data_IF_642341565841
#
_entry.id   IF_642341565841
#
_cell.length_a   1.000
_cell.length_b   1.000
_cell.length_c   1.000
_cell.angle_alpha   90.00
_cell.angle_beta   90.00
_cell.angle_gamma   90.00
#
_symmetry.space_group_name_H-M   'P 1'
#
loop_
_entity.id
_entity.type
_entity.pdbx_description
1 polymer ?
#
# COMPACT_ATOMS: atom_id res chain seq x y z
N UNK A 1 5.85 13.23 11.55
CA UNK A 1 6.01 12.18 9.75
C UNK A 1 7.20 12.13 9.67
N UNK A 2 7.72 10.78 10.16
CA UNK A 2 9.13 10.38 9.35
C UNK A 2 9.21 9.71 8.35
N UNK A 3 9.72 10.28 7.07
CA UNK A 3 10.04 9.51 6.09
C UNK A 3 11.44 8.47 6.67
N UNK A 4 11.08 7.09 6.15
CA UNK A 4 12.13 6.22 6.28
C UNK A 4 12.66 6.12 4.89
N UNK A 5 14.44 5.79 5.27
CA UNK A 5 14.72 5.74 3.86
C UNK A 5 16.18 4.81 3.94
N UNK A 6 16.23 3.79 4.92
CA UNK A 6 16.49 2.36 4.50
C UNK A 6 16.53 1.36 3.28
N UNK A 7 16.92 1.10 2.67
CA UNK A 7 16.53 0.11 1.34
C UNK A 7 15.33 1.19 0.70
N UNK A 8 15.79 2.15 0.46
CA UNK A 8 15.26 3.00 -0.61
C UNK A 8 16.02 3.66 -1.47
N UNK A 9 15.09 3.92 -2.74
CA UNK A 9 15.88 4.51 -4.37
C UNK A 9 15.60 5.91 -3.78
N UNK A 10 16.53 6.72 -3.40
CA UNK A 10 16.83 7.92 -3.55
C UNK A 10 17.67 8.57 -5.29
N UNK A 11 16.52 9.55 -5.74
CA UNK A 11 17.60 10.41 -6.53
C UNK A 11 18.04 11.91 -5.88
N UNK A 12 19.54 12.20 -6.40
CA UNK A 12 19.78 13.52 -5.40
C UNK A 12 20.04 14.05 -7.28
N UNK A 13 19.36 15.17 -7.78
CA UNK A 13 19.57 16.24 -8.40
C UNK A 13 20.32 17.31 -8.33
N UNK A 14 21.62 17.10 -8.60
CA UNK A 14 22.70 18.24 -8.41
C UNK A 14 23.83 17.56 -7.28
N UNK A 15 25.12 17.67 -7.83
CA UNK A 15 26.71 17.21 -7.49
C UNK A 15 27.16 17.97 -6.99
N UNK A 16 26.66 19.59 -6.23
CA UNK A 16 27.72 20.55 -5.42
C UNK A 16 28.60 19.96 -4.82
N UNK A 17 29.76 20.42 -4.46
CA UNK A 17 30.40 20.15 -3.17
C UNK A 17 29.67 20.56 -1.89
N UNK A 18 28.37 21.43 -1.64
CA UNK A 18 28.27 22.04 -0.44
C UNK A 18 27.32 21.44 0.04
N UNK A 19 25.87 21.27 -0.77
CA UNK A 19 24.42 20.30 -0.66
C UNK A 19 24.63 19.01 -1.37
N UNK A 20 24.78 19.00 -2.67
CA UNK A 20 24.65 18.06 -3.12
C UNK A 20 25.14 16.33 -3.03
N UNK A 21 26.93 16.89 -2.97
CA UNK A 21 27.55 15.81 -1.99
C UNK A 21 27.15 15.25 -1.08
N UNK A 22 27.22 16.21 -0.20
CA UNK A 22 27.00 15.95 1.12
C UNK A 22 25.56 15.07 2.39
N UNK A 23 24.86 15.74 1.07
CA UNK A 23 23.02 14.84 1.31
C UNK A 23 23.34 13.44 0.70
N UNK A 24 23.88 12.92 -0.69
CA UNK A 24 24.24 11.58 -1.12
C UNK A 24 25.09 11.14 -0.09
N UNK A 25 25.94 12.02 0.29
CA UNK A 25 26.81 10.96 1.79
C UNK A 25 26.25 10.51 2.69
N UNK A 26 25.22 11.60 3.08
CA UNK A 26 24.44 10.87 4.39
C UNK A 26 23.72 9.90 4.23
N UNK A 27 22.54 9.85 2.98
CA UNK A 27 21.67 9.06 2.75
C UNK A 27 22.19 8.00 2.15
N UNK A 28 23.51 7.67 1.62
CA UNK A 28 23.66 6.16 1.00
C UNK A 28 24.85 5.31 2.25
N UNK A 29 25.70 6.08 3.24
CA UNK A 29 25.94 5.60 4.16
C UNK A 29 25.52 4.53 4.86
N UNK A 30 26.33 3.57 5.51
CA UNK A 30 25.64 2.57 6.65
C UNK A 30 24.96 3.33 7.70
N UNK A 31 23.91 3.12 8.56
CA UNK A 31 23.49 3.66 9.69
C UNK A 31 24.02 2.81 11.09
N UNK A 32 24.85 1.70 10.92
CA UNK A 32 25.56 1.14 12.14
C UNK A 32 26.73 1.64 12.03
N UNK A 33 27.58 3.16 11.74
CA UNK A 33 28.48 3.94 12.11
C UNK A 33 28.10 4.62 13.41
N UNK A 34 29.24 5.57 13.75
CA UNK A 34 29.45 6.16 14.93
C UNK A 34 28.11 7.07 14.77
N UNK A 35 28.52 7.83 13.26
CA UNK A 35 27.56 8.71 12.15
C UNK A 35 26.53 8.27 11.73
N UNK A 36 25.64 7.61 12.06
CA UNK A 36 24.18 6.66 11.50
C UNK A 36 24.07 7.65 10.09
N UNK A 37 23.87 6.98 8.99
CA UNK A 37 23.70 7.33 8.06
C UNK A 37 22.40 6.81 7.67
N UNK A 38 22.49 7.04 5.82
CA UNK A 38 20.24 6.59 5.53
C UNK A 38 20.26 5.15 4.83
N UNK A 39 21.10 4.21 4.60
CA UNK A 39 20.44 2.93 4.28
C UNK A 39 20.05 2.74 2.82
N UNK A 40 20.08 4.29 2.00
CA UNK A 40 19.45 4.42 1.22
C UNK A 40 20.27 4.23 -0.46
N UNK A 41 19.50 3.70 -1.24
CA UNK A 41 20.44 3.38 -2.68
C UNK A 41 20.11 4.54 -3.41
N UNK A 42 21.51 5.54 -3.64
CA UNK A 42 21.42 7.09 -4.34
C UNK A 42 21.72 6.81 -5.40
N UNK A 43 20.87 7.52 -5.98
CA UNK A 43 21.28 7.86 -7.55
C UNK A 43 21.74 9.41 -7.62
N UNK A 44 22.98 9.95 -7.74
CA UNK A 44 23.19 11.23 -8.11
C UNK A 44 23.30 11.42 -9.72
N UNK A 45 22.90 12.58 -10.14
CA UNK A 45 22.34 13.21 -11.21
C UNK A 45 22.21 14.69 -11.65
N UNK A 46 22.96 15.33 -12.40
CA UNK A 46 23.77 16.61 -12.79
C UNK A 46 23.30 17.08 -13.91
N UNK A 47 23.96 18.16 -14.37
CA UNK A 47 23.61 19.17 -15.59
C UNK A 47 23.78 18.66 -16.79
N UNK A 48 24.71 17.14 -17.21
CA UNK A 48 25.16 16.70 -18.04
C UNK A 48 24.53 15.39 -18.17
N UNK A 49 23.43 15.00 -17.12
CA UNK A 49 23.10 13.53 -17.63
C UNK A 49 21.96 13.66 -18.33
N UNK A 50 21.70 12.83 -19.37
CA UNK A 50 21.03 13.16 -20.31
C UNK A 50 19.09 12.66 -19.75
N UNK A 51 18.26 13.54 -20.28
CA UNK A 51 17.02 13.81 -20.33
C UNK A 51 16.26 12.21 -19.99
N UNK A 52 16.54 11.42 -20.70
CA UNK A 52 16.63 9.95 -20.80
C UNK A 52 16.90 9.07 -19.48
N UNK A 53 17.58 9.60 -19.41
CA UNK A 53 18.25 9.02 -17.95
C UNK A 53 17.74 9.66 -16.63
N UNK A 54 17.93 10.36 -16.70
CA UNK A 54 16.92 11.25 -15.43
C UNK A 54 15.63 10.81 -15.60
N UNK A 55 15.10 10.43 -16.51
CA UNK A 55 13.59 10.11 -16.76
C UNK A 55 13.30 8.91 -15.72
N UNK A 56 14.16 8.18 -16.36
CA UNK A 56 14.26 6.51 -15.67
C UNK A 56 14.35 6.51 -14.33
N UNK A 57 15.75 7.68 -13.90
CA UNK A 57 16.35 7.35 -12.05
C UNK A 57 15.26 8.15 -11.34
N UNK A 58 14.12 9.08 -11.79
CA UNK A 58 13.01 9.60 -11.57
C UNK A 58 11.67 8.72 -11.09
N UNK A 59 11.55 7.59 -12.00
CA UNK A 59 10.30 6.97 -12.10
C UNK A 59 10.78 5.75 -11.34
N UNK A 60 12.01 5.49 -11.09
CA UNK A 60 12.29 4.44 -10.16
C UNK A 60 12.95 4.59 -8.59
N UNK A 61 12.43 5.94 -8.18
CA UNK A 61 13.19 6.62 -6.54
C UNK A 61 12.16 6.95 -5.60
N UNK A 62 12.03 6.38 -4.67
CA UNK A 62 11.00 6.95 -3.69
C UNK A 62 10.94 8.21 -3.39
N UNK A 63 12.08 8.45 -3.12
CA UNK A 63 12.48 10.08 -2.48
C UNK A 63 13.21 10.36 -4.26
N UNK A 64 12.56 11.73 -3.88
CA UNK A 64 13.57 12.44 -5.13
C UNK A 64 14.28 14.09 -4.45
N UNK A 65 15.69 14.37 -4.34
CA UNK A 65 15.86 15.27 -3.97
C UNK A 65 16.36 16.68 -4.65
N UNK A 66 16.17 17.60 -4.83
CA UNK A 66 16.41 18.32 -5.99
C UNK A 66 17.50 19.66 -5.41
N UNK A 67 18.65 20.10 -5.52
CA UNK A 67 19.31 20.26 -5.39
C UNK A 67 20.92 21.35 -6.18
N UNK A 68 19.94 21.37 -7.41
CA UNK A 68 20.59 23.11 -8.00
C UNK A 68 19.76 23.74 -9.06
N UNK A 69 20.29 24.68 -9.04
CA UNK A 69 20.19 26.09 -9.35
C UNK A 69 19.34 25.85 -10.43
N UNK A 70 19.78 25.44 -11.93
CA UNK A 70 19.55 25.43 -12.99
C UNK A 70 18.56 24.31 -13.34
N UNK A 71 17.80 23.98 -12.31
CA UNK A 71 16.63 23.04 -12.62
C UNK A 71 15.61 23.80 -12.90
N UNK A 72 15.56 25.19 -13.53
CA UNK A 72 14.21 25.80 -13.95
C UNK A 72 13.45 25.04 -14.80
N UNK A 73 13.84 24.05 -15.40
CA UNK A 73 13.45 22.99 -15.92
C UNK A 73 13.23 21.93 -14.89
N UNK A 74 12.44 21.82 -13.61
CA UNK A 74 12.48 20.78 -12.88
C UNK A 74 12.59 19.51 -14.00
N UNK A 75 12.97 17.68 -13.48
CA UNK A 75 12.21 16.79 -14.23
C UNK A 75 10.89 17.32 -14.28
N UNK A 76 10.72 17.03 -15.67
CA UNK A 76 9.01 17.11 -15.72
C UNK A 76 7.94 16.29 -14.87
N UNK A 77 8.90 15.68 -13.82
CA UNK A 77 8.39 14.41 -12.66
C UNK A 77 7.53 15.39 -11.63
N UNK A 78 8.45 16.67 -10.89
CA UNK A 78 8.37 17.54 -10.46
C UNK A 78 7.02 18.72 -10.70
N UNK A 79 7.13 19.06 -11.86
CA UNK A 79 5.67 19.01 -12.38
C UNK A 79 4.32 18.56 -12.63
N UNK A 80 4.45 17.11 -11.81
CA UNK A 80 3.34 16.30 -11.82
C UNK A 80 2.55 17.03 -10.95
N UNK A 81 2.37 17.50 -10.16
CA UNK A 81 1.68 18.58 -9.51
C UNK A 81 1.91 19.87 -8.75
N UNK A 82 1.35 20.37 -9.35
CA UNK A 82 1.51 22.34 -9.70
C UNK A 82 0.08 22.10 -9.15
N UNK A 83 -0.15 23.28 -7.69
CA UNK A 83 -1.51 23.24 -6.89
C UNK A 83 -2.40 24.76 -8.43
N UNK A 84 -3.51 23.95 -8.73
CA UNK A 84 -4.14 24.78 -9.87
C UNK A 84 -4.06 25.75 -9.52
N UNK A 85 -3.81 27.14 -10.61
CA UNK A 85 -3.79 28.28 -10.60
C UNK A 85 -5.39 28.79 -10.20
N UNK A 86 -5.48 29.80 -9.53
CA UNK A 86 -5.96 30.48 -8.64
C UNK A 86 -8.17 30.13 -9.14
N UNK A 87 -8.58 30.40 -10.55
CA UNK A 87 -9.19 30.48 -11.84
C UNK A 87 -10.19 28.90 -11.31
N UNK A 88 -9.20 27.71 -11.01
CA UNK A 88 -9.45 26.57 -11.13
C UNK A 88 -9.64 25.73 -9.47
N UNK A 89 -9.95 26.54 -8.49
CA UNK A 89 -9.90 26.19 -7.43
C UNK A 89 -11.59 25.59 -6.71
N UNK A 90 -12.36 25.92 -7.88
CA UNK A 90 -13.52 24.86 -7.47
C UNK A 90 -13.75 23.94 -8.31
N UNK A 91 -12.54 23.56 -8.78
CA UNK A 91 -12.69 22.10 -10.05
C UNK A 91 -13.32 20.56 -9.12
N UNK A 92 -12.28 20.77 -8.42
CA UNK A 92 -12.32 19.43 -7.32
C UNK A 92 -13.19 19.98 -6.04
N UNK A 93 -14.28 19.26 -5.62
CA UNK A 93 -15.26 19.02 -4.75
C UNK A 93 -14.46 18.62 -3.17
N UNK A 94 -14.76 17.54 -3.78
CA UNK A 94 -13.65 17.08 -2.01
C UNK A 94 -12.20 16.19 -2.85
N UNK A 95 -11.19 17.17 -3.03
CA UNK A 95 -10.15 16.94 -3.32
C UNK A 95 -8.60 17.61 -3.19
N UNK A 96 -7.79 17.16 -3.49
CA UNK A 96 -6.78 18.26 -3.90
C UNK A 96 -6.50 18.33 -5.25
N UNK A 97 -6.80 19.65 -5.80
CA UNK A 97 -6.75 19.97 -7.37
C UNK A 97 -4.93 19.58 -8.05
N UNK A 98 -4.63 18.65 -8.99
CA UNK A 98 -3.15 19.04 -9.60
C UNK A 98 -3.44 19.31 -10.86
N UNK A 99 -2.59 20.33 -11.27
CA UNK A 99 -2.68 20.72 -12.51
C UNK A 99 -1.73 19.80 -13.53
N UNK A 100 -2.32 19.29 -13.96
CA UNK A 100 -1.17 18.36 -15.34
C UNK A 100 -0.88 19.46 -16.75
N UNK A 101 0.17 19.98 -16.69
CA UNK A 101 0.90 20.61 -17.64
C UNK A 101 0.69 20.41 -18.79
N UNK A 102 0.57 18.62 -19.62
CA UNK A 102 0.82 18.21 -20.70
C UNK A 102 -0.54 18.23 -20.99
N UNK A 103 -1.36 17.51 -20.47
CA UNK A 103 -2.82 17.25 -20.95
C UNK A 103 -3.50 18.58 -20.60
N UNK A 104 -2.96 20.15 -20.27
CA UNK A 104 -3.51 21.45 -19.74
C UNK A 104 -4.66 21.02 -19.35
N UNK A 105 -4.96 19.98 -18.32
CA UNK A 105 -6.07 19.96 -17.19
C UNK A 105 -6.14 19.49 -16.27
N UNK A 106 -6.68 20.04 -15.17
CA UNK A 106 -6.87 19.97 -13.76
C UNK A 106 -7.38 18.57 -13.37
N UNK A 107 -6.69 18.03 -12.79
CA UNK A 107 -6.88 16.37 -12.40
C UNK A 107 -7.08 16.21 -10.73
N UNK A 108 -8.03 15.64 -10.22
CA UNK A 108 -8.45 15.60 -8.62
C UNK A 108 -8.21 14.36 -7.78
N UNK A 109 -7.57 14.72 -6.57
CA UNK A 109 -6.73 13.71 -6.16
C UNK A 109 -8.17 13.76 -5.13
N UNK A 110 -9.17 12.37 -4.58
CA UNK A 110 -10.26 12.59 -3.98
C UNK A 110 -10.22 12.22 -2.20
N UNK A 111 -10.26 13.10 -1.47
CA UNK A 111 -10.70 12.65 0.20
C UNK A 111 -11.06 11.16 0.40
N UNK A 112 -10.62 10.63 1.09
CA UNK A 112 -11.08 9.21 1.40
C UNK A 112 -12.86 9.47 1.78
N UNK A 113 -13.12 8.03 0.82
CA UNK A 113 -14.71 7.93 0.66
C UNK A 113 -15.27 8.63 -0.39
N UNK A 114 -14.54 9.39 -1.25
CA UNK A 114 -14.96 10.42 -2.55
C UNK A 114 -14.52 9.79 -4.03
N UNK A 115 -15.19 9.78 -5.16
CA UNK A 115 -15.00 9.32 -6.11
C UNK A 115 -15.39 10.45 -6.98
N UNK A 116 -15.05 10.39 -9.02
CA UNK A 116 -15.38 11.08 -9.68
C UNK A 116 -14.20 11.63 -10.56
N UNK A 117 -14.65 12.28 -11.36
CA UNK A 117 -13.37 12.90 -12.24
C UNK A 117 -13.21 14.33 -11.27
N UNK A 118 -14.23 14.48 -10.31
CA UNK A 118 -14.20 15.89 -9.65
C UNK A 118 -14.00 15.65 -8.16
N UNK A 119 -14.82 14.79 -7.88
CA UNK A 119 -14.54 14.13 -6.20
C UNK A 119 -16.09 14.46 -5.87
N UNK A 120 -17.04 14.47 -6.74
CA UNK A 120 -18.50 14.90 -6.60
C UNK A 120 -19.29 13.50 -5.92
N UNK A 121 -18.86 12.63 -6.13
CA UNK A 121 -19.62 11.31 -5.75
C UNK A 121 -19.30 10.45 -4.24
N UNK A 122 -20.15 10.41 -3.31
CA UNK A 122 -19.63 9.40 -1.66
C UNK A 122 -19.24 8.25 -2.04
N UNK A 123 -18.01 7.74 -2.31
CA UNK A 123 -18.02 6.16 -2.33
C UNK A 123 -18.57 5.70 -0.71
N UNK A 124 -19.82 5.23 -0.66
CA UNK A 124 -20.13 4.69 0.80
C UNK A 124 -19.38 3.26 0.66
N UNK A 125 -18.97 2.40 -0.10
CA UNK A 125 -18.45 1.16 0.47
C UNK A 125 -16.81 0.97 0.05
N UNK A 126 -16.57 0.31 0.98
CA UNK A 126 -15.60 -0.69 1.18
C UNK A 126 -14.21 -0.39 1.75
N UNK A 127 -14.34 0.91 2.81
CA UNK A 127 -12.85 1.07 3.48
C UNK A 127 -12.41 -0.13 4.66
N UNK A 128 -13.61 -1.20 4.44
CA UNK A 128 -12.63 -2.56 5.03
C UNK A 128 -12.09 -3.31 4.01
N UNK A 129 -12.08 -3.48 2.92
CA UNK A 129 -12.65 -4.68 1.59
C UNK A 129 -10.85 -5.12 1.58
N UNK A 130 -9.71 -4.60 1.93
CA UNK A 130 -8.58 -5.10 1.65
C UNK A 130 -8.02 -6.02 2.71
N UNK A 131 -8.86 -5.76 3.78
CA UNK A 131 -8.63 -6.19 5.13
C UNK A 131 -9.75 -7.96 5.02
N UNK A 132 -10.49 -7.14 5.05
CA UNK A 132 -12.00 -8.42 5.43
C UNK A 132 -11.71 -9.46 4.34
N UNK A 133 -11.00 -9.40 3.11
CA UNK A 133 -11.40 -10.43 2.32
C UNK A 133 -10.29 -11.71 2.83
N UNK A 134 -9.12 -11.41 3.02
CA UNK A 134 -7.87 -12.14 4.01
C UNK A 134 -8.97 -12.82 5.32
N UNK A 135 -9.72 -12.15 6.20
CA UNK A 135 -10.08 -13.02 7.21
C UNK A 135 -11.24 -13.65 7.09
N UNK A 136 -12.32 -13.21 6.04
CA UNK A 136 -13.32 -13.84 5.17
C UNK A 136 -12.55 -15.78 4.72
N UNK A 137 -11.86 -15.49 4.11
CA UNK A 137 -11.28 -16.83 3.90
C UNK A 137 -10.71 -17.51 4.91
N UNK A 138 -9.70 -17.02 5.63
CA UNK A 138 -9.43 -17.54 7.21
C UNK A 138 -10.42 -17.86 7.87
N UNK A 139 -11.74 -17.76 7.67
CA UNK A 139 -12.55 -17.78 8.77
C UNK A 139 -13.70 -19.01 7.81
N UNK A 140 -13.87 -19.04 6.83
CA UNK A 140 -14.43 -20.06 6.12
C UNK A 140 -13.20 -21.50 6.42
N UNK A 141 -12.30 -21.43 6.43
CA UNK A 141 -11.15 -22.59 6.41
C UNK A 141 -11.68 -23.39 7.66
N UNK A 142 -11.61 -21.96 8.71
CA UNK A 142 -11.79 -22.73 10.07
C UNK A 142 -12.71 -23.25 10.50
N UNK A 143 -14.00 -22.57 10.05
CA UNK A 143 -14.84 -23.08 10.10
C UNK A 143 -15.39 -24.83 9.74
N UNK A 144 -14.80 -25.17 8.50
CA UNK A 144 -15.04 -26.11 7.53
C UNK A 144 -14.19 -27.46 8.32
N UNK A 145 -12.96 -26.85 8.79
CA UNK A 145 -12.10 -27.71 9.24
C UNK A 145 -13.21 -28.02 10.61
N UNK A 146 -13.49 -27.25 11.75
CA UNK A 146 -14.18 -27.52 13.00
C UNK A 146 -15.37 -28.25 12.38
N UNK A 147 -16.03 -28.02 11.78
CA UNK A 147 -17.35 -29.10 11.75
C UNK A 147 -17.05 -29.91 10.76
N UNK A 148 -15.73 -30.79 10.02
CA UNK A 148 -15.97 -31.84 9.57
C UNK A 148 -15.22 -32.92 10.46
N UNK A 149 -14.09 -31.92 11.71
CA UNK A 149 -13.39 -33.02 12.52
C UNK A 149 -14.64 -33.21 13.85
N UNK A 150 -15.80 -32.49 14.04
CA UNK A 150 -17.34 -32.51 14.93
C UNK A 150 -17.97 -33.33 14.20
N UNK A 151 -18.05 -33.79 12.70
CA UNK A 151 -18.36 -34.91 12.05
C UNK A 151 -18.14 -35.85 12.22
N UNK A 152 -16.93 -36.28 12.05
CA UNK A 152 -16.35 -37.22 12.39
C UNK A 152 -16.12 -37.95 13.58
N UNK A 153 -16.18 -37.00 14.72
CA UNK A 153 -15.93 -37.32 16.38
C UNK A 153 -17.22 -38.31 16.62
N UNK A 154 -18.27 -37.41 15.89
CA UNK A 154 -20.14 -38.02 15.85
C UNK A 154 -20.42 -38.63 15.69
N UNK A 155 -19.60 -39.31 13.89
CA UNK A 155 -19.70 -40.80 13.27
C UNK A 155 -19.13 -41.62 13.77
N UNK A 156 -18.02 -41.48 14.76
CA UNK A 156 -17.05 -42.59 15.86
C UNK A 156 -17.65 -42.61 17.01
N UNK A 157 -18.36 -41.54 17.38
CA UNK A 157 -19.17 -41.68 19.07
C UNK A 157 -20.49 -42.82 18.86
N UNK A 158 -21.22 -42.20 17.34
CA UNK A 158 -22.26 -43.07 17.06
C UNK A 158 -22.51 -44.34 16.43
N UNK A 159 -20.92 -44.38 16.27
CA UNK A 159 -20.53 -45.98 16.02
C UNK A 159 -19.84 -47.01 17.18
N UNK A 160 -19.62 -46.42 17.81
CA UNK A 160 -18.87 -46.83 19.17
C UNK A 160 -20.28 -47.18 19.95
N UNK A 161 -21.58 -46.44 19.95
CA UNK A 161 -22.60 -46.47 20.39
C UNK A 161 -23.51 -47.34 19.93
N UNK A 162 -23.48 -47.42 18.45
CA UNK A 162 -23.88 -49.09 17.59
C UNK A 162 -23.10 -49.95 18.02
N UNK A 163 -22.28 -50.20 18.31
CA UNK A 163 -21.55 -51.30 18.70
C UNK A 163 -21.96 -51.81 20.23
N UNK A 164 -21.21 -50.77 21.04
CA UNK A 164 -22.41 -50.91 22.00
C UNK A 164 -23.40 -51.67 22.23
N UNK A 165 -24.47 -50.97 21.65
CA UNK A 165 -25.52 -51.33 21.63
C UNK A 165 -25.92 -52.50 20.79
N UNK A 166 -24.68 -53.33 20.22
CA UNK A 166 -24.84 -54.84 19.74
C UNK A 166 -24.04 -55.80 20.40
N UNK A 167 -25.20 -55.94 21.46
CA UNK A 167 -25.04 -57.18 22.45
C UNK A 167 -25.97 -57.61 23.29
N UNK A 168 -27.06 -56.74 23.66
CA UNK A 168 -27.90 -56.69 24.44
C UNK A 168 -29.67 -56.26 24.34
N UNK A 169 -29.84 -57.42 23.26
CA UNK A 169 -31.83 -57.27 23.54
C UNK A 169 -32.07 -58.32 24.32
N UNK A 170 -32.28 -57.58 25.42
CA UNK A 170 -32.81 -57.88 26.54
C UNK A 170 -34.32 -57.10 26.86
N UNK A 171 -35.49 -57.88 27.32
CA UNK A 171 -36.74 -57.45 27.29
C UNK A 171 -37.31 -56.42 28.89
N UNK A 172 -37.92 -55.80 28.59
CA UNK A 172 -39.18 -55.04 29.71
C UNK A 172 -40.26 -54.40 28.74
N UNK A 173 -41.61 -55.26 28.55
CA UNK A 173 -42.32 -54.59 27.80
C UNK A 173 -43.11 -53.80 29.10
N UNK A 174 -43.91 -52.92 28.64
CA UNK A 174 -45.15 -52.79 29.31
C UNK A 174 -46.07 -51.67 28.12
N UNK A 175 -47.25 -52.58 28.14
CA UNK A 175 -48.49 -52.01 26.71
C UNK A 175 -49.31 -51.11 28.10
N UNK A 176 -49.35 -49.97 27.53
CA UNK A 176 -50.39 -49.20 28.13
C UNK A 176 -51.31 -48.69 27.30
N UNK A 177 -52.63 -48.94 27.66
CA UNK A 177 -53.88 -48.66 26.90
C UNK A 177 -54.14 -49.40 25.18
#
# INVERSE_FOLDING_TARGET
MRIQTFGKNVLVAGRSKNVGMPISMLLHTDGEHERPGGDATVTITHRYTPKEQLKIHTQLADIVIVAAVDYTEQPKLLKLMQSCLEEHHSYCINGLCAFHSELRKPICKCLAGYNGERCEHLTLNSYAHNSYERYIAVGIGVGILTSGILAIIYCYVRKRCRKLKSPYKVCVGETAL
#
